data_IF_552424603758
#
_entry.id   IF_552424603758
#
_cell.length_a   1.000
_cell.length_b   1.000
_cell.length_c   1.000
_cell.angle_alpha   90.00
_cell.angle_beta   90.00
_cell.angle_gamma   90.00
#
_symmetry.space_group_name_H-M   'P 1'
#
loop_
_entity.id
_entity.type
_entity.pdbx_description
1 polymer ?
#
# COMPACT_ATOMS: atom_id res chain seq x y z
N UNK A 1 -4.82 15.98 8.60
CA UNK A 1 -4.23 16.50 7.31
C UNK A 1 -4.03 14.79 6.80
N UNK A 2 -4.92 14.57 5.50
CA UNK A 2 -4.90 13.64 4.95
C UNK A 2 -3.79 13.29 3.61
N UNK A 3 -2.37 12.94 4.40
CA UNK A 3 -1.19 12.96 3.53
C UNK A 3 -1.50 12.06 2.55
N UNK A 4 -1.18 13.24 1.15
CA UNK A 4 -1.11 12.69 -0.47
C UNK A 4 0.14 11.73 -0.81
N UNK A 5 -0.04 10.87 -1.57
CA UNK A 5 0.82 10.33 -2.03
C UNK A 5 1.12 10.66 -3.67
N UNK A 6 2.43 11.14 -3.87
CA UNK A 6 2.58 10.59 -5.18
C UNK A 6 4.19 9.80 -6.15
N UNK A 7 3.74 9.91 -7.16
CA UNK A 7 5.00 8.64 -7.68
C UNK A 7 6.05 9.48 -8.80
N UNK A 8 7.20 9.11 -8.28
CA UNK A 8 8.65 10.08 -8.65
C UNK A 8 9.69 8.98 -8.90
N UNK A 9 10.11 9.72 -9.88
CA UNK A 9 11.16 9.41 -10.64
C UNK A 9 12.23 9.66 -9.80
N UNK A 10 13.08 8.64 -9.64
CA UNK A 10 14.33 9.02 -8.71
C UNK A 10 15.92 9.40 -9.45
N UNK A 11 16.96 10.26 -9.13
CA UNK A 11 18.04 10.36 -10.23
C UNK A 11 18.68 9.32 -10.49
N UNK A 12 18.48 8.04 -10.18
CA UNK A 12 18.82 6.99 -10.61
C UNK A 12 18.08 5.77 -11.76
N UNK A 13 17.25 6.94 -11.96
CA UNK A 13 15.84 6.33 -12.65
C UNK A 13 15.13 5.21 -12.18
N UNK A 14 15.25 4.46 -11.10
CA UNK A 14 13.75 4.35 -10.20
C UNK A 14 13.47 5.46 -10.35
N UNK A 15 11.80 4.56 -10.05
CA UNK A 15 10.29 4.89 -10.08
C UNK A 15 9.65 4.51 -7.94
N UNK A 16 9.97 5.96 -7.46
CA UNK A 16 9.17 5.51 -5.49
C UNK A 16 8.05 6.25 -5.58
N UNK A 17 7.09 5.52 -4.67
CA UNK A 17 6.29 5.91 -4.14
C UNK A 17 6.74 7.00 -2.55
N UNK A 18 6.27 8.08 -2.73
CA UNK A 18 6.81 9.12 -1.64
C UNK A 18 5.32 9.77 -0.46
N UNK A 19 5.58 10.64 0.25
CA UNK A 19 4.68 11.40 0.61
C UNK A 19 4.67 12.81 -0.12
N UNK A 20 4.24 13.22 -0.39
CA UNK A 20 3.74 14.43 -1.11
C UNK A 20 4.13 15.97 -0.11
N UNK A 21 4.04 15.43 1.37
CA UNK A 21 3.99 16.44 2.40
C UNK A 21 5.73 16.48 2.63
N UNK A 22 6.20 15.43 2.76
CA UNK A 22 7.18 15.26 2.94
C UNK A 22 8.57 16.31 2.43
N UNK A 23 9.22 17.09 3.22
CA UNK A 23 9.88 18.08 2.00
C UNK A 23 11.69 17.36 1.40
N UNK A 24 11.73 15.88 1.45
CA UNK A 24 12.83 15.06 1.40
C UNK A 24 12.73 14.15 0.37
N UNK A 25 11.12 14.18 0.37
CA UNK A 25 10.70 12.84 -0.53
C UNK A 25 11.27 11.48 -0.39
N UNK A 26 10.81 10.90 0.75
CA UNK A 26 11.17 9.98 1.51
C UNK A 26 10.96 8.61 0.95
N UNK A 27 11.67 7.70 0.11
CA UNK A 27 10.99 6.70 -0.41
C UNK A 27 10.27 5.24 0.30
N UNK A 28 9.13 5.11 0.42
CA UNK A 28 7.88 4.62 0.88
C UNK A 28 8.21 3.28 0.06
N UNK A 29 8.68 3.36 -0.93
CA UNK A 29 8.54 2.14 -1.91
C UNK A 29 9.19 2.61 -3.04
N UNK A 30 10.13 1.58 -3.59
CA UNK A 30 11.00 2.01 -5.27
C UNK A 30 10.94 0.63 -5.73
N UNK A 31 10.94 0.96 -7.14
CA UNK A 31 11.03 0.09 -8.46
C UNK A 31 11.63 0.59 -8.73
N UNK A 32 12.60 -0.74 -9.64
CA UNK A 32 14.11 -1.08 -9.97
C UNK A 32 13.68 -2.04 -10.73
N UNK A 33 13.88 -1.84 -12.37
CA UNK A 33 13.79 -2.44 -13.34
C UNK A 33 15.33 -2.98 -13.51
N UNK A 34 15.20 -4.28 -13.79
CA UNK A 34 16.64 -4.81 -14.67
C UNK A 34 17.08 -4.12 -15.90
N UNK A 35 18.38 -3.98 -16.07
CA UNK A 35 18.15 -3.46 -17.92
C UNK A 35 18.21 -4.59 -18.79
N UNK A 36 17.42 -5.69 -18.68
CA UNK A 36 17.22 -6.37 -19.68
C UNK A 36 15.50 -5.72 -19.61
N UNK A 37 14.72 -5.74 -18.62
CA UNK A 37 13.14 -4.88 -18.55
C UNK A 37 13.19 -3.60 -19.23
N UNK A 38 14.35 -2.63 -19.24
CA UNK A 38 14.40 -1.46 -19.30
C UNK A 38 14.75 -1.44 -20.56
N UNK A 39 15.14 -2.54 -21.38
CA UNK A 39 15.63 -2.65 -22.96
C UNK A 39 14.25 -2.61 -23.68
N UNK A 40 13.30 -3.57 -23.02
CA UNK A 40 11.89 -4.04 -23.58
C UNK A 40 10.72 -2.76 -23.15
N UNK A 41 10.95 -2.33 -21.92
CA UNK A 41 9.84 -1.54 -21.49
C UNK A 41 10.03 0.23 -22.03
N UNK A 42 11.36 0.32 -22.40
CA UNK A 42 11.94 1.65 -23.00
C UNK A 42 10.89 3.23 -22.38
N UNK A 43 10.36 4.11 -23.14
CA UNK A 43 9.96 4.89 -22.43
C UNK A 43 8.76 4.38 -21.78
N UNK A 44 8.21 3.17 -21.86
CA UNK A 44 6.50 3.12 -20.73
C UNK A 44 6.73 2.40 -19.40
N UNK A 45 8.24 2.54 -18.82
CA UNK A 45 8.75 1.89 -17.95
C UNK A 45 8.08 2.62 -16.26
N UNK A 46 7.47 3.73 -16.72
CA UNK A 46 7.37 4.59 -15.62
C UNK A 46 5.95 4.41 -15.40
N UNK A 47 4.65 4.02 -16.48
CA UNK A 47 3.23 3.80 -16.85
C UNK A 47 3.13 2.19 -16.14
N UNK A 48 4.06 1.55 -16.42
CA UNK A 48 4.38 0.20 -15.92
C UNK A 48 4.59 0.31 -14.04
N UNK A 49 5.54 1.09 -13.47
CA UNK A 49 5.84 1.40 -12.28
C UNK A 49 4.61 1.90 -11.64
N UNK A 50 4.06 2.41 -12.35
CA UNK A 50 2.78 3.56 -11.68
C UNK A 50 1.46 2.48 -11.95
N UNK A 51 1.09 1.44 -12.46
CA UNK A 51 0.13 0.46 -12.99
C UNK A 51 0.63 -0.44 -11.36
N UNK A 52 1.80 -0.75 -11.31
CA UNK A 52 2.26 -1.41 -9.92
C UNK A 52 2.19 -1.20 -8.74
N UNK A 53 2.37 -0.07 -8.59
CA UNK A 53 1.95 0.63 -7.20
C UNK A 53 0.46 1.20 -7.31
N UNK A 54 -0.60 1.49 -7.89
CA UNK A 54 -1.60 1.53 -7.86
C UNK A 54 -2.08 0.26 -7.46
N UNK A 55 -1.66 -0.68 -8.23
CA UNK A 55 -2.61 -2.32 -7.63
C UNK A 55 -1.68 -2.47 -6.92
N UNK A 56 -0.66 -2.17 -5.74
CA UNK A 56 -0.09 -2.42 -4.48
C UNK A 56 -0.97 -1.91 -3.42
N UNK A 57 -1.16 -0.82 -3.94
CA UNK A 57 -2.73 0.55 -2.56
C UNK A 57 -3.43 -0.04 -2.90
N UNK A 58 -4.25 -0.46 -3.85
CA UNK A 58 -5.52 -1.44 -3.80
C UNK A 58 -5.66 -2.28 -3.19
N UNK A 59 -4.33 -3.38 -3.04
CA UNK A 59 -4.25 -4.72 -2.77
C UNK A 59 -3.83 -4.46 -0.77
N UNK A 60 -3.15 -3.53 -0.64
CA UNK A 60 -2.92 -3.05 0.52
C UNK A 60 -4.11 -2.31 1.41
N UNK A 61 -5.00 -1.93 0.99
CA UNK A 61 -6.95 -1.06 1.30
C UNK A 61 -7.14 -2.46 1.41
N UNK A 62 -7.43 -3.24 0.73
CA UNK A 62 -8.34 -4.52 0.86
C UNK A 62 -7.82 -5.61 1.86
N UNK A 63 -6.70 -5.36 2.09
CA UNK A 63 -5.95 -6.32 3.27
C UNK A 63 -6.37 -5.55 4.57
N UNK A 64 -6.30 -4.11 4.87
CA UNK A 64 -6.48 -3.40 6.05
C UNK A 64 -7.86 -3.50 6.44
N UNK A 65 -9.02 -3.34 5.20
CA UNK A 65 -10.61 -3.73 5.61
C UNK A 65 -10.77 -5.07 6.01
N UNK A 66 -9.79 -5.99 5.18
CA UNK A 66 -10.09 -7.42 5.94
C UNK A 66 -9.53 -7.50 7.39
N UNK A 67 -8.60 -7.32 7.82
CA UNK A 67 -8.25 -6.90 9.28
C UNK A 67 -8.77 -6.60 9.87
N UNK A 68 -9.22 -5.23 9.56
CA UNK A 68 -10.60 -4.43 10.50
C UNK A 68 -11.51 -5.43 10.86
N UNK A 69 -12.23 -5.91 9.79
CA UNK A 69 -13.96 -6.57 9.83
C UNK A 69 -13.20 -8.06 10.70
N UNK A 70 -12.07 -8.75 10.56
CA UNK A 70 -11.44 -9.64 12.03
C UNK A 70 -11.58 -9.45 12.75
N UNK A 71 -10.89 -8.03 13.32
CA UNK A 71 -10.79 -7.24 14.46
C UNK A 71 -12.60 -7.48 15.32
N UNK A 72 -12.92 -6.40 14.08
CA UNK A 72 -14.28 -6.61 14.57
C UNK A 72 -15.21 -7.58 15.00
N UNK A 73 -15.30 -8.84 14.45
CA UNK A 73 -15.73 -10.01 14.31
C UNK A 73 -15.08 -10.84 15.32
N UNK A 74 -14.25 -10.83 15.89
CA UNK A 74 -13.13 -11.28 16.97
C UNK A 74 -14.02 -10.88 18.21
N UNK A 75 -13.89 -9.41 18.40
CA UNK A 75 -15.21 -8.70 19.62
C UNK A 75 -15.95 -9.12 19.98
N UNK A 76 -17.15 -8.70 18.91
CA UNK A 76 -18.52 -9.56 19.33
C UNK A 76 -18.92 -10.73 19.86
N UNK A 77 -17.48 -11.51 19.06
CA UNK A 77 -17.97 -13.10 19.50
C UNK A 77 -17.45 -13.31 21.22
N UNK A 78 -16.48 -12.03 21.87
CA UNK A 78 -16.11 -12.20 23.05
C UNK A 78 -17.55 -11.35 23.82
N UNK A 79 -17.93 -10.44 23.21
CA UNK A 79 -18.70 -10.24 23.79
C UNK A 79 -20.19 -10.89 24.01
N UNK A 80 -20.11 -11.89 23.09
CA UNK A 80 -21.40 -12.84 23.00
C UNK A 80 -21.39 -13.93 24.39
N UNK A 81 -20.01 -14.29 24.28
CA UNK A 81 -19.66 -15.20 25.52
C UNK A 81 -19.82 -15.05 27.03
N UNK A 82 -19.20 -13.14 26.97
CA UNK A 82 -19.16 -12.83 28.12
C UNK A 82 -20.84 -12.56 28.83
N UNK A 83 -21.85 -12.31 27.73
CA UNK A 83 -23.18 -12.14 28.22
C UNK A 83 -23.77 -13.28 28.54
N UNK A 84 -23.77 -14.30 27.96
CA UNK A 84 -23.85 -15.94 28.35
C UNK A 84 -23.05 -16.12 29.45
N UNK A 85 -21.75 -15.92 30.20
CA UNK A 85 -21.36 -16.53 31.27
C UNK A 85 -22.26 -15.34 32.45
N UNK A 86 -22.73 -14.47 32.13
CA UNK A 86 -23.78 -13.25 33.21
C UNK A 86 -24.66 -13.56 33.44
N UNK A 87 -25.58 -15.10 32.55
CA UNK A 87 -27.10 -15.11 32.91
C UNK A 87 -27.18 -16.36 32.55
N UNK A 88 -25.87 -17.21 33.27
CA UNK A 88 -25.78 -18.83 34.55
C UNK A 88 -25.42 -18.31 35.78
#
# INVERSE_FOLDING_TARGET
>A
MSSFYEIIELINGDVALARADDENNEPLVTIRFSQESLAFLGEEKFNVAKAMIEAGMEAAGDIADQQAESVLEDLADELIDAEKLMLH
#
